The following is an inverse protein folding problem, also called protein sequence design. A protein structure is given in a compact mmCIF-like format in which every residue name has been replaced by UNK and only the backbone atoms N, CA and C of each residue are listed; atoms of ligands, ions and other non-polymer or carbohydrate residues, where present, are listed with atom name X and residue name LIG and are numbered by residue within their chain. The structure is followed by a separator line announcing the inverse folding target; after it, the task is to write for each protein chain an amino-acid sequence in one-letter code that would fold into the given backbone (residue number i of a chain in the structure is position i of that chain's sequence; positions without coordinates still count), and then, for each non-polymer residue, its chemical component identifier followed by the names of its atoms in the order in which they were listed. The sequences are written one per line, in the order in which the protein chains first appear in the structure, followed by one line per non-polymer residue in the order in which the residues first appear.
data_IF_452378726309
#
_entry.id   IF_452378726309
#
_cell.length_a   1.000
_cell.length_b   1.000
_cell.length_c   1.000
_cell.angle_alpha   90.00
_cell.angle_beta   90.00
_cell.angle_gamma   90.00
#
_symmetry.space_group_name_H-M   'P 1'
#
loop_
_entity.id
_entity.type
_entity.pdbx_description
1 polymer ?
#
# COMPACT_ATOMS: atom_id res chain seq x y z
N UNK A 1 15.02 -12.63 9.78
CA UNK A 1 15.50 -11.94 8.34
C UNK A 1 14.53 -10.86 8.11
N UNK A 2 14.95 -9.59 8.13
CA UNK A 2 14.05 -8.52 8.45
C UNK A 2 13.13 -8.38 7.34
N UNK A 3 11.84 -7.58 7.47
CA UNK A 3 10.52 -7.84 6.77
C UNK A 3 10.62 -6.57 5.82
N UNK A 4 11.84 -6.47 4.98
CA UNK A 4 12.47 -5.69 3.99
C UNK A 4 11.81 -6.16 2.96
N UNK A 5 11.63 -5.84 1.79
CA UNK A 5 10.62 -5.88 0.52
C UNK A 5 9.26 -6.74 0.40
N UNK A 6 8.39 -6.00 1.57
CA UNK A 6 7.40 -6.91 1.84
C UNK A 6 6.60 -5.70 1.83
N UNK A 7 4.98 -5.40 1.50
CA UNK A 7 4.28 -4.50 1.88
C UNK A 7 3.42 -4.69 3.26
N UNK A 8 3.72 -4.15 4.28
CA UNK A 8 3.20 -4.37 5.80
C UNK A 8 1.76 -2.96 6.24
N UNK A 9 0.80 -3.94 6.32
CA UNK A 9 -0.52 -2.65 7.02
C UNK A 9 0.38 -2.14 7.99
N UNK A 10 0.55 -0.46 7.71
CA UNK A 10 0.22 0.45 8.81
C UNK A 10 -0.94 1.01 9.51
N UNK A 11 -2.20 0.96 8.56
CA UNK A 11 -3.70 1.78 9.65
C UNK A 11 -4.52 1.37 8.62
N UNK A 12 -5.76 1.23 9.07
CA UNK A 12 -7.12 1.08 8.54
C UNK A 12 -7.68 2.13 9.27
N UNK A 13 -8.50 3.05 8.54
CA UNK A 13 -10.01 4.02 9.12
C UNK A 13 -10.84 3.90 8.30
N UNK A 14 -12.01 3.76 8.83
CA UNK A 14 -13.28 3.74 8.38
C UNK A 14 -13.53 5.12 8.13
N UNK A 15 -13.84 5.63 6.95
CA UNK A 15 -14.37 7.19 6.59
C UNK A 15 -15.96 6.93 6.03
N UNK A 16 -16.92 7.73 7.54
CA UNK A 16 -18.59 7.62 6.96
C UNK A 16 -18.84 7.97 5.76
N UNK A 17 -18.41 9.33 5.39
CA UNK A 17 -18.62 10.10 4.67
C UNK A 17 -18.87 9.34 2.85
N UNK A 18 -17.71 8.57 2.54
CA UNK A 18 -17.04 8.39 1.46
C UNK A 18 -17.77 6.14 1.49
N UNK A 19 -18.25 5.84 2.97
CA UNK A 19 -18.94 4.31 3.05
C UNK A 19 -17.82 3.33 2.48
N UNK A 20 -16.31 3.98 3.03
CA UNK A 20 -15.16 3.54 2.82
C UNK A 20 -13.82 3.55 3.69
N UNK A 21 -13.44 2.27 3.94
CA UNK A 21 -12.06 1.72 4.71
C UNK A 21 -10.78 2.41 4.15
N UNK A 22 -10.21 3.65 4.17
CA UNK A 22 -9.00 3.56 3.60
C UNK A 22 -8.10 2.55 4.53
N UNK A 23 -7.07 2.31 3.70
CA UNK A 23 -5.87 0.95 4.05
C UNK A 23 -4.65 1.61 4.27
N UNK A 24 -4.05 1.82 4.67
CA UNK A 24 -2.28 2.18 4.57
C UNK A 24 -1.45 1.22 4.53
N UNK A 25 -0.27 1.41 3.18
CA UNK A 25 0.36 0.15 3.45
C UNK A 25 1.98 0.60 3.31
N UNK A 26 2.65 0.21 3.66
CA UNK A 26 3.83 0.71 3.94
C UNK A 26 4.85 -0.21 3.06
N UNK A 27 5.97 -0.24 2.60
CA UNK A 27 6.94 -0.61 1.89
C UNK A 27 8.38 -0.33 1.82
N UNK A 28 9.24 -0.95 2.26
CA UNK A 28 10.94 -0.65 2.58
C UNK A 28 11.45 -1.99 2.02
N UNK A 29 12.39 -0.89 0.84
CA UNK A 29 13.44 -1.67 0.37
C UNK A 29 15.01 -0.97 0.42
N UNK A 30 15.70 -1.62 1.14
CA UNK A 30 16.95 -1.72 1.37
C UNK A 30 17.96 -1.81 0.08
N UNK A 31 18.40 -0.57 -0.05
CA UNK A 31 19.39 -0.87 -1.67
C UNK A 31 20.71 -1.82 -1.15
N UNK A 32 21.25 -2.87 -1.50
CA UNK A 32 21.84 -3.58 -0.82
C UNK A 32 23.63 -3.32 -1.79
N UNK A 33 23.53 -2.65 -3.05
CA UNK A 33 24.26 -2.04 -3.87
C UNK A 33 25.01 -1.03 -3.33
N UNK A 34 23.87 -0.06 -2.57
CA UNK A 34 24.33 1.23 -2.19
C UNK A 34 23.94 1.53 -0.56
N UNK A 35 25.18 1.26 0.21
CA UNK A 35 24.70 0.64 1.43
C UNK A 35 24.16 1.99 2.28
N UNK A 36 23.39 2.09 2.63
CA UNK A 36 22.58 2.95 3.63
C UNK A 36 21.21 4.03 2.98
N UNK A 37 21.10 3.79 1.50
CA UNK A 37 19.91 4.25 0.92
C UNK A 37 18.30 3.24 1.27
N UNK A 38 17.37 3.87 1.65
CA UNK A 38 16.48 3.30 2.34
C UNK A 38 15.41 3.95 0.93
N UNK A 39 14.51 3.21 0.16
CA UNK A 39 13.21 3.32 -0.71
C UNK A 39 12.34 2.70 0.07
N UNK A 40 11.21 3.89 0.04
CA UNK A 40 10.35 3.40 0.93
C UNK A 40 9.05 4.34 -0.25
N UNK A 41 7.72 3.57 -0.14
CA UNK A 41 6.65 4.00 -0.73
C UNK A 41 5.44 3.31 0.16
N UNK A 42 4.39 4.49 0.12
CA UNK A 42 3.23 4.29 0.81
C UNK A 42 1.99 3.89 0.12
N UNK A 43 1.06 2.94 -0.04
CA UNK A 43 0.15 3.07 -0.84
C UNK A 43 -1.36 3.09 0.02
N UNK A 44 -2.43 3.80 -0.34
CA UNK A 44 -3.55 4.15 -0.08
C UNK A 44 -4.04 3.73 -0.90
N UNK A 45 -4.77 3.15 -0.12
CA UNK A 45 -6.35 2.06 -0.62
C UNK A 45 -7.93 2.43 -0.21
N UNK A 46 -8.82 2.61 -0.60
CA UNK A 46 -9.88 2.96 -0.21
C UNK A 46 -10.87 1.50 -0.58
N UNK A 47 -11.08 0.91 0.38
CA UNK A 47 -12.03 -0.26 0.10
C UNK A 47 -13.39 -0.24 1.04
N UNK A 48 -14.52 -0.31 -0.50
CA UNK A 48 -16.15 0.16 0.08
C UNK A 48 -16.24 -1.04 1.20
N UNK A 49 -17.65 -0.41 1.83
CA UNK A 49 -18.66 -1.29 2.31
C UNK A 49 -17.62 -2.44 3.56
N UNK A 50 -16.64 -1.91 4.53
CA UNK A 50 -15.78 -2.74 5.22
C UNK A 50 -16.32 -2.12 6.48
N UNK A 51 -17.00 -1.39 6.91
CA UNK A 51 -17.14 -0.34 8.34
C UNK A 51 -17.01 -1.20 9.71
N UNK A 52 -16.73 -2.67 9.45
CA UNK A 52 -16.99 -3.32 10.83
C UNK A 52 -15.95 -4.08 10.27
N UNK A 53 -14.92 -4.50 9.52
CA UNK A 53 -14.55 -5.68 8.83
C UNK A 53 -12.98 -4.91 8.86
N UNK A 54 -12.49 -4.71 9.53
CA UNK A 54 -10.80 -4.65 8.83
C UNK A 54 -9.79 -5.11 8.92
N UNK A 55 -10.17 -6.90 8.89
CA UNK A 55 -9.48 -7.75 8.04
C UNK A 55 -9.42 -7.31 7.10
N UNK A 56 -11.17 -7.72 6.39
CA UNK A 56 -11.10 -8.36 5.08
C UNK A 56 -11.01 -6.98 4.24
N UNK A 57 -11.28 -5.68 4.85
CA UNK A 57 -10.66 -4.34 4.39
C UNK A 57 -9.27 -4.79 3.88
N UNK A 58 -8.46 -5.17 5.01
CA UNK A 58 -6.49 -5.18 4.71
C UNK A 58 -6.79 -6.31 3.75
N UNK A 59 -7.10 -6.87 3.94
CA UNK A 59 -6.74 -8.41 2.85
C UNK A 59 -7.49 -7.95 1.21
N UNK A 60 -8.70 -7.45 1.17
CA UNK A 60 -8.76 -6.57 -0.23
C UNK A 60 -7.82 -5.39 -0.56
N UNK A 61 -7.30 -4.77 0.33
CA UNK A 61 -6.30 -3.78 0.43
C UNK A 61 -5.11 -4.19 -0.31
N UNK A 62 -4.89 -4.99 0.36
CA UNK A 62 -3.41 -5.69 -0.40
C UNK A 62 -3.04 -5.90 -1.76
N UNK A 63 -4.46 -6.96 -2.01
CA UNK A 63 -4.36 -7.17 -3.46
C UNK A 63 -4.14 -6.20 -4.55
N UNK A 64 -5.86 -4.85 -4.08
CA UNK A 64 -5.41 -3.65 -4.84
C UNK A 64 -4.15 -3.04 -4.87
N UNK A 65 -3.35 -2.84 -3.38
CA UNK A 65 -2.15 -2.20 -3.33
C UNK A 65 -1.05 -2.80 -4.37
N UNK A 66 -1.43 -3.69 -4.58
CA UNK A 66 -0.55 -4.57 -5.55
C UNK A 66 -0.63 -4.30 -7.35
N UNK A 67 -1.69 -4.61 -7.30
CA UNK A 67 -2.34 -4.07 -8.49
C UNK A 67 -1.84 -2.59 -8.92
N UNK A 68 -2.33 -2.08 -8.05
CA UNK A 68 -1.57 -0.25 -7.97
C UNK A 68 -0.59 -0.38 -8.27
N UNK A 69 0.78 -0.63 -7.60
CA UNK A 69 2.08 -0.96 -7.71
C UNK A 69 2.78 -1.57 -8.95
N UNK A 70 2.05 -2.67 -9.61
CA UNK A 70 1.90 -3.18 -10.85
C UNK A 70 2.10 -2.49 -11.82
N UNK A 71 0.49 -1.90 -12.01
CA UNK A 71 0.43 -0.70 -12.96
C UNK A 71 1.30 0.18 -12.80
N UNK A 72 1.13 0.80 -11.89
CA UNK A 72 2.71 1.80 -11.52
C UNK A 72 3.78 1.81 -12.48
N UNK A 73 4.60 0.86 -11.96
CA UNK A 73 5.94 0.51 -12.23
C UNK A 73 5.57 -0.10 -13.55
N UNK A 74 4.42 -0.11 -15.06
CA UNK A 74 4.21 -0.65 -15.80
C UNK A 74 4.20 0.42 -16.78
N UNK A 75 3.90 1.73 -16.18
CA UNK A 75 3.28 3.04 -16.81
C UNK A 75 4.21 3.66 -17.23
N UNK A 76 4.10 4.46 -18.07
CA UNK A 76 5.40 5.34 -19.21
C UNK A 76 5.59 6.63 -17.74
N UNK A 77 6.59 6.91 -17.73
CA UNK A 77 6.76 8.27 -16.85
C UNK A 77 6.43 9.29 -18.42
N UNK A 78 5.33 10.55 -17.58
CA UNK A 78 5.33 11.51 -18.18
C UNK A 78 5.61 12.61 -17.19
N UNK A 79 6.76 13.02 -17.81
CA UNK A 79 7.28 14.22 -17.28
C UNK A 79 6.73 15.67 -18.12
N UNK A 80 6.09 16.62 -17.69
CA UNK A 80 5.78 17.60 -17.91
C UNK A 80 6.56 18.49 -18.20
#
# INVERSE_FOLDING_TARGET
MSDYCNLYLIDTLYNSDRDATEVTFGYIEKEEQVKGRIMSLRVIVNVPGHKNDTKGAAEEGLVKARELITRAGAAPFEAE
#
